data_IF_397682886836
#
_entry.id   IF_397682886836
#
_cell.length_a   1.000
_cell.length_b   1.000
_cell.length_c   1.000
_cell.angle_alpha   90.00
_cell.angle_beta   90.00
_cell.angle_gamma   90.00
#
_symmetry.space_group_name_H-M   'P 1'
#
loop_
_entity.id
_entity.type
_entity.pdbx_description
1 polymer ?
#
# COMPACT_ATOMS: atom_id res chain seq x y z
N UNK A 1 3.91 -24.86 -1.66
CA UNK A 1 4.64 -23.74 -2.32
C UNK A 1 4.10 -22.38 -2.21
N UNK A 2 5.56 -21.43 -1.92
CA UNK A 2 5.18 -20.31 -1.34
C UNK A 2 4.96 -19.77 -2.36
N UNK A 3 3.67 -19.07 -2.58
CA UNK A 3 3.19 -18.10 -3.49
C UNK A 3 3.93 -16.72 -3.33
N UNK A 4 4.37 -16.11 -4.71
CA UNK A 4 5.03 -15.25 -4.67
C UNK A 4 4.98 -13.85 -3.62
N UNK A 5 3.50 -13.67 -3.29
CA UNK A 5 2.93 -13.12 -2.35
C UNK A 5 2.82 -13.20 -0.73
N UNK A 6 3.40 -13.53 0.13
CA UNK A 6 3.53 -14.12 1.28
C UNK A 6 4.06 -12.60 2.46
N UNK A 7 3.89 -11.77 1.94
CA UNK A 7 4.60 -10.65 2.79
C UNK A 7 3.21 -9.44 3.70
N UNK A 8 3.29 -9.85 4.77
CA UNK A 8 2.53 -9.65 5.92
C UNK A 8 2.89 -7.89 6.18
N UNK A 9 1.96 -7.04 6.24
CA UNK A 9 2.34 -5.61 6.68
C UNK A 9 1.13 -4.57 6.40
N UNK A 10 1.64 -3.27 7.25
CA UNK A 10 0.69 -2.44 6.93
C UNK A 10 1.01 -1.30 6.13
N UNK A 11 0.09 -0.16 5.36
CA UNK A 11 0.57 0.48 4.19
C UNK A 11 -0.34 1.82 4.12
N UNK A 12 0.32 2.50 3.75
CA UNK A 12 -0.79 3.55 3.29
C UNK A 12 -0.78 3.92 1.60
N UNK A 13 -2.08 4.23 1.12
CA UNK A 13 -2.23 4.80 -0.06
C UNK A 13 -2.54 6.54 -0.35
N UNK A 14 -2.36 6.94 -1.23
CA UNK A 14 -2.61 8.24 -1.59
C UNK A 14 -3.24 8.81 -2.94
N UNK A 15 -3.78 9.96 -3.04
CA UNK A 15 -4.26 9.90 -4.52
C UNK A 15 -3.36 11.41 -4.81
N UNK A 16 -2.38 11.79 -4.10
CA UNK A 16 -1.38 12.68 -4.39
C UNK A 16 -0.80 13.55 -3.15
N UNK A 17 0.42 13.82 -3.45
CA UNK A 17 1.09 14.55 -2.52
C UNK A 17 0.39 15.66 -1.37
N UNK A 18 0.37 15.41 -0.15
CA UNK A 18 -0.54 16.06 1.05
C UNK A 18 -2.06 15.50 0.50
N UNK A 19 -2.16 14.34 -0.07
CA UNK A 19 -3.91 14.36 -0.80
C UNK A 19 -4.29 13.69 0.34
N UNK A 20 -5.27 12.67 0.51
CA UNK A 20 -5.93 12.00 1.26
C UNK A 20 -5.35 10.75 1.37
N UNK A 21 -5.31 10.34 2.56
CA UNK A 21 -4.52 8.81 3.20
C UNK A 21 -5.76 8.08 3.34
N UNK A 22 -5.18 6.91 2.99
CA UNK A 22 -5.67 5.11 3.24
C UNK A 22 -4.62 4.72 4.21
N UNK A 23 -5.00 3.59 5.35
CA UNK A 23 -4.16 3.02 5.65
C UNK A 23 -5.03 1.66 6.49
N UNK A 24 -3.62 0.54 6.20
CA UNK A 24 -4.22 -0.49 5.46
C UNK A 24 -3.57 -2.10 5.83
N UNK A 25 -4.09 -2.76 6.22
CA UNK A 25 -3.38 -4.19 6.48
C UNK A 25 -3.88 -5.33 5.31
N UNK A 26 -2.48 -6.26 5.52
CA UNK A 26 -3.00 -7.59 4.39
C UNK A 26 -1.94 -8.50 4.72
N UNK A 27 -2.06 -9.99 4.69
CA UNK A 27 -0.98 -10.95 4.86
C UNK A 27 -0.61 -10.90 3.06
N UNK A 28 -1.06 -10.30 2.23
CA UNK A 28 -0.52 -10.41 0.80
C UNK A 28 -0.39 -9.10 -0.03
N UNK A 29 0.24 -8.64 0.79
CA UNK A 29 0.87 -6.95 0.56
C UNK A 29 0.52 -6.32 -0.92
N UNK A 30 1.43 -7.17 -1.95
CA UNK A 30 1.57 -6.77 -2.89
C UNK A 30 0.00 -7.20 -3.86
N UNK A 31 -0.52 -7.78 -3.89
CA UNK A 31 -1.83 -8.47 -3.90
C UNK A 31 -2.86 -7.58 -3.92
N UNK A 32 -2.81 -6.85 -2.57
CA UNK A 32 -3.73 -6.49 -2.20
C UNK A 32 -3.62 -4.28 -2.57
N UNK A 33 -2.44 -4.16 -2.65
CA UNK A 33 -2.21 -2.91 -3.13
C UNK A 33 -2.28 -2.85 -4.22
N UNK A 34 -2.19 -3.96 -5.00
CA UNK A 34 -2.44 -3.99 -6.64
C UNK A 34 -3.90 -3.72 -6.73
N UNK A 35 -4.49 -4.39 -5.77
CA UNK A 35 -5.96 -4.75 -6.25
C UNK A 35 -6.76 -2.98 -6.22
N UNK A 36 -6.23 -2.12 -4.84
CA UNK A 36 -6.18 -1.01 -4.86
C UNK A 36 -5.75 -0.29 -5.93
N UNK A 37 -4.91 -0.66 -6.34
CA UNK A 37 -4.30 0.53 -7.71
C UNK A 37 -5.26 -0.12 -9.03
N UNK A 38 -6.11 -0.80 -8.97
CA UNK A 38 -6.75 -1.31 -10.25
C UNK A 38 -8.08 -1.16 -9.92
N UNK A 39 -8.33 -0.44 -8.55
CA UNK A 39 -10.01 -0.05 -8.19
C UNK A 39 -10.55 -1.32 -8.02
N UNK A 40 -10.27 -2.50 -7.96
CA UNK A 40 -11.18 -3.35 -7.65
C UNK A 40 -11.73 -3.95 -6.39
N UNK A 41 -11.21 -2.89 -5.36
CA UNK A 41 -11.73 -3.36 -4.07
C UNK A 41 -11.92 -2.01 -3.80
N UNK A 42 -14.01 -1.61 -3.72
CA UNK A 42 -14.95 -0.68 -3.28
C UNK A 42 -14.59 -0.65 -2.06
N UNK A 43 -14.89 0.79 -2.15
CA UNK A 43 -15.20 1.52 -0.58
C UNK A 43 -14.44 2.84 -0.85
N UNK A 44 -13.25 3.46 0.22
CA UNK A 44 -12.82 4.44 0.97
C UNK A 44 -11.90 4.60 -0.53
N UNK A 45 -11.11 3.91 -0.66
CA UNK A 45 -9.66 3.82 -1.68
C UNK A 45 -10.10 4.08 -3.03
N UNK A 46 -10.59 3.43 -3.45
CA UNK A 46 -11.86 3.38 -4.90
C UNK A 46 -12.41 5.03 -4.69
N UNK A 47 -13.20 4.84 -4.41
CA UNK A 47 -13.99 6.61 -3.90
C UNK A 47 -13.06 7.84 -4.13
N UNK A 48 -12.07 8.12 -3.64
CA UNK A 48 -11.25 9.17 -3.51
C UNK A 48 -10.09 8.68 -4.70
N UNK A 49 -10.01 7.74 -5.09
CA UNK A 49 -8.93 7.42 -6.33
C UNK A 49 -7.76 7.33 -5.60
N UNK A 50 -7.43 6.29 -4.45
CA UNK A 50 -6.17 6.25 -3.85
C UNK A 50 -5.14 5.15 -4.61
N UNK A 51 -4.14 5.44 -5.60
CA UNK A 51 -3.51 4.55 -6.16
C UNK A 51 -2.15 4.49 -6.13
N UNK A 52 -1.63 5.55 -5.13
CA UNK A 52 -0.02 5.64 -4.46
C UNK A 52 0.10 5.15 -3.55
N UNK A 53 1.39 4.15 -3.71
CA UNK A 53 1.57 3.37 -2.29
C UNK A 53 2.56 3.72 -1.89
N UNK A 54 2.40 5.09 -0.75
CA UNK A 54 3.10 5.82 -0.19
C UNK A 54 3.98 5.56 0.87
N UNK A 55 3.55 4.57 2.01
CA UNK A 55 4.46 3.89 2.55
C UNK A 55 4.19 2.28 2.83
N UNK A 56 4.79 1.26 3.61
CA UNK A 56 4.51 0.25 3.97
C UNK A 56 6.15 0.05 5.04
N UNK A 57 5.12 -1.00 5.97
CA UNK A 57 6.11 -2.08 7.17
C UNK A 57 5.65 -3.10 7.09
N UNK A 58 6.86 -4.12 7.11
CA UNK A 58 6.72 -5.42 7.17
C UNK A 58 6.60 -5.81 8.45
N UNK A 59 5.81 -6.75 8.88
CA UNK A 59 5.45 -7.62 9.77
C UNK A 59 5.56 -9.30 9.84
N UNK A 60 6.13 -9.88 10.81
CA UNK A 60 6.41 -11.01 10.81
C UNK A 60 5.02 -12.10 11.11
N UNK A 61 4.08 -11.04 11.25
CA UNK A 61 2.31 -12.01 11.82
C UNK A 61 1.66 -11.03 11.40
N UNK A 62 0.68 -11.50 10.68
CA UNK A 62 -0.65 -10.78 10.52
C UNK A 62 -1.23 -10.04 11.74
N UNK A 63 -1.23 -10.41 12.95
CA UNK A 63 -1.58 -9.90 14.41
C UNK A 63 -1.07 -8.65 14.71
N UNK A 64 0.63 -8.44 14.40
CA UNK A 64 1.34 -7.39 14.86
C UNK A 64 0.86 -6.23 13.52
N UNK A 65 0.74 -6.53 12.55
CA UNK A 65 0.16 -5.90 11.64
C UNK A 65 -0.90 -4.92 11.68
N UNK A 66 -1.98 -5.91 12.08
CA UNK A 66 -3.49 -5.43 12.09
C UNK A 66 -3.39 -4.27 13.81
N UNK A 67 -2.33 -4.82 14.56
CA UNK A 67 -2.22 -3.80 16.09
C UNK A 67 -1.83 -2.74 15.44
N UNK A 68 -0.67 -2.76 14.25
CA UNK A 68 0.02 -1.44 14.25
C UNK A 68 -0.68 -0.47 13.28
N UNK A 69 -2.02 -1.13 12.12
CA UNK A 69 -3.07 -0.42 11.22
C UNK A 69 -3.54 0.08 12.28
N UNK A 70 -4.15 -0.72 13.29
CA UNK A 70 -5.39 0.30 14.08
C UNK A 70 -4.58 1.52 15.00
N UNK A 71 -3.46 1.56 15.35
CA UNK A 71 -2.39 2.74 15.92
C UNK A 71 -2.54 3.24 14.90
N UNK A 72 -2.49 3.30 13.77
CA UNK A 72 -1.86 4.27 12.60
C UNK A 72 -3.24 5.31 12.31
N UNK A 73 -4.58 4.61 12.44
CA UNK A 73 -5.13 5.22 11.75
C UNK A 73 -6.01 5.96 12.88
N UNK A 74 -5.49 5.84 14.56
CA UNK A 74 -5.84 7.00 15.35
C UNK A 74 -4.80 8.15 15.36
N UNK A 75 -3.94 7.66 14.67
CA UNK A 75 -2.91 8.97 14.42
C UNK A 75 -3.49 10.71 13.97
N UNK A 76 -3.14 11.64 14.25
CA UNK A 76 -3.17 13.10 13.56
C UNK A 76 -3.15 12.68 12.56
N UNK A 77 -3.33 13.01 11.29
CA UNK A 77 -3.33 13.63 9.75
C UNK A 77 -1.27 13.64 9.81
N UNK A 78 -1.18 15.39 10.64
CA UNK A 78 0.20 15.39 10.29
C UNK A 78 1.31 14.07 10.77
N UNK A 79 0.74 13.43 12.00
CA UNK A 79 1.67 12.09 12.14
C UNK A 79 2.07 11.17 11.09
N UNK A 80 0.97 10.79 10.26
CA UNK A 80 0.74 9.81 9.55
C UNK A 80 1.69 10.73 8.22
N UNK A 81 1.42 11.94 7.72
CA UNK A 81 2.29 12.44 6.61
C UNK A 81 4.08 12.28 7.47
N UNK A 82 3.99 12.93 8.59
CA UNK A 82 5.30 12.72 8.95
C UNK A 82 6.00 11.42 8.55
N UNK A 83 5.42 10.19 9.04
CA UNK A 83 5.84 9.28 8.69
C UNK A 83 6.34 8.63 7.22
N UNK A 84 4.88 9.17 6.34
CA UNK A 84 5.88 8.85 4.97
C UNK A 84 6.69 9.79 4.54
N UNK A 85 6.98 10.94 5.18
CA UNK A 85 7.72 11.74 4.49
C UNK A 85 9.27 11.44 5.22
N UNK A 86 9.48 10.36 6.09
CA UNK A 86 11.07 9.87 6.51
C UNK A 86 11.44 9.62 5.63
N UNK A 87 10.68 8.58 4.71
CA UNK A 87 11.12 7.54 3.91
C UNK A 87 10.94 7.50 2.20
N UNK A 88 9.58 8.64 2.11
CA UNK A 88 9.47 9.07 0.86
C UNK A 88 8.95 10.58 0.49
N UNK A 89 9.68 11.64 0.78
CA UNK A 89 9.51 13.12 0.73
C UNK A 89 8.84 13.54 -0.30
N UNK A 90 8.67 12.69 -1.38
CA UNK A 90 7.40 13.49 -2.49
C UNK A 90 6.49 12.72 -2.45
N UNK A 91 6.42 11.82 -1.94
CA UNK A 91 4.93 10.87 -1.67
C UNK A 91 4.78 10.63 -2.94
N UNK A 92 5.88 9.86 -3.60
CA UNK A 92 5.94 9.41 -5.06
C UNK A 92 5.47 7.91 -4.42
N UNK A 93 5.29 7.08 -5.97
CA UNK A 93 4.43 5.73 -5.85
C UNK A 93 5.40 4.80 -5.49
N UNK A 94 5.33 4.07 -4.83
CA UNK A 94 6.68 3.30 -4.42
C UNK A 94 6.21 1.50 -4.71
N UNK A 95 5.18 1.45 -5.17
CA UNK A 95 4.95 -0.10 -5.77
C UNK A 95 5.78 -0.91 -6.64
N UNK A 96 6.22 -0.16 -7.55
CA UNK A 96 7.44 -0.82 -8.50
C UNK A 96 8.74 -1.41 -7.91
N UNK A 97 9.09 -0.62 -6.86
CA UNK A 97 10.09 -0.87 -5.96
C UNK A 97 9.79 -1.82 -5.15
N UNK A 98 8.83 -1.94 -4.19
CA UNK A 98 8.31 -2.77 -3.46
C UNK A 98 8.25 -4.31 -4.00
N UNK A 99 7.43 -4.40 -5.69
CA UNK A 99 7.78 -5.81 -6.14
C UNK A 99 9.20 -5.85 -6.78
N UNK A 100 10.14 -5.19 -6.86
CA UNK A 100 11.50 -5.48 -6.93
C UNK A 100 12.28 -5.84 -6.12
N UNK A 101 12.05 -4.91 -4.91
CA UNK A 101 12.60 -4.81 -3.60
C UNK A 101 12.29 -6.34 -2.90
N UNK A 102 11.26 -7.18 -3.22
CA UNK A 102 10.55 -8.53 -2.30
C UNK A 102 11.09 -9.96 -3.21
N UNK A 103 11.46 -9.80 -4.11
CA UNK A 103 11.79 -11.01 -5.33
C UNK A 103 10.58 -11.18 -5.80
N UNK A 104 9.48 -11.08 -5.47
CA UNK A 104 7.83 -11.13 -5.93
C UNK A 104 7.62 -11.41 -6.72
N UNK A 105 7.11 -11.93 -7.90
CA UNK A 105 6.61 -11.85 -9.37
C UNK A 105 5.34 -11.31 -9.22
N UNK A 106 4.65 -10.52 -9.71
CA UNK A 106 3.01 -9.91 -9.37
C UNK A 106 2.32 -11.55 -9.64
N UNK A 107 1.22 -11.65 -9.26
CA UNK A 107 0.31 -12.15 -9.94
C UNK A 107 -0.38 -11.36 -11.39
N UNK A 108 -0.54 -12.50 -12.43
CA UNK A 108 -0.37 -12.13 -13.46
C UNK A 108 -2.08 -11.12 -13.65
N UNK A 109 -2.60 -12.24 -12.51
CA UNK A 109 -4.33 -11.31 -12.95
C UNK A 109 -4.25 -9.94 -12.30
N UNK A 110 -3.84 -9.85 -10.79
CA UNK A 110 -3.54 -8.48 -10.92
C UNK A 110 -2.54 -7.40 -11.59
N UNK A 111 -1.90 -8.02 -12.00
CA UNK A 111 -1.71 -6.77 -13.52
C UNK A 111 -2.66 -6.56 -14.53
N UNK A 112 -3.17 -7.69 -14.98
CA UNK A 112 -4.08 -7.55 -15.79
C UNK A 112 -5.11 -6.59 -16.18
N UNK A 113 -4.97 -6.00 -14.84
CA UNK A 113 -6.09 -4.95 -14.69
C UNK A 113 -5.39 -3.60 -13.95
N UNK A 114 -4.29 -3.60 -14.13
CA UNK A 114 -2.87 -2.59 -13.29
C UNK A 114 -2.78 -1.75 -14.67
N UNK A 115 -2.75 -0.14 -15.16
CA UNK A 115 -2.64 0.50 -15.83
C UNK A 115 -1.51 1.00 -15.37
N UNK A 116 -0.18 1.19 -16.01
CA UNK A 116 0.42 2.29 -15.19
C UNK A 116 -0.01 3.29 -14.96
N UNK A 117 0.16 4.65 -13.99
CA UNK A 117 0.45 5.83 -14.24
C UNK A 117 0.96 6.50 -16.04
N UNK A 118 -0.24 7.15 -16.22
CA UNK A 118 0.48 8.04 -17.39
C UNK A 118 1.17 9.27 -16.94
N UNK A 119 2.52 9.19 -17.20
CA UNK A 119 3.40 10.14 -17.27
C UNK A 119 2.87 11.65 -17.67
#
# INVERSE_FOLDING_TARGET
MVTADSLIGCYMMANRMHGVIYTGVSSQLITRIGQHRAGAIDGFAKRYGLKRLVWYEFHDTIVAAIQREKTLKHWPRDWKANLIERTNPHWDDLFDGLVRASGAEPDPEVYRNWVPPEE
#
